data_IF_860835295045
#
_entry.id   IF_860835295045
#
_cell.length_a   1.000
_cell.length_b   1.000
_cell.length_c   1.000
_cell.angle_alpha   90.00
_cell.angle_beta   90.00
_cell.angle_gamma   90.00
#
_symmetry.space_group_name_H-M   'P 1'
#
loop_
_entity.id
_entity.type
_entity.pdbx_description
1 polymer ?
#
# COMPACT_ATOMS: atom_id res chain seq x y z
N UNK A 1 -18.81 10.53 -7.47
CA UNK A 1 -18.27 10.74 -6.36
C UNK A 1 -18.34 9.42 -5.47
N UNK A 2 -19.35 9.04 -4.90
CA UNK A 2 -20.24 8.09 -4.36
C UNK A 2 -19.20 6.55 -4.74
N UNK A 3 -19.42 6.59 -5.82
CA UNK A 3 -18.61 5.25 -6.32
C UNK A 3 -17.16 4.87 -6.34
N UNK A 4 -16.39 6.08 -6.41
CA UNK A 4 -14.92 6.00 -5.78
C UNK A 4 -14.86 6.07 -4.45
N UNK A 5 -16.20 6.68 -3.85
CA UNK A 5 -16.04 6.25 -1.99
C UNK A 5 -15.88 4.88 -1.62
N UNK A 6 -16.72 4.50 -2.29
CA UNK A 6 -17.32 2.48 -2.02
C UNK A 6 -15.84 2.04 -2.25
N UNK A 7 -15.36 2.19 -3.69
CA UNK A 7 -13.91 1.79 -3.90
C UNK A 7 -12.91 1.93 -3.10
N UNK A 8 -12.99 3.31 -2.28
CA UNK A 8 -11.93 3.24 -1.72
C UNK A 8 -12.16 2.45 0.22
N UNK A 9 -13.12 2.80 0.48
CA UNK A 9 -13.44 1.76 1.76
C UNK A 9 -13.38 0.20 1.60
N UNK A 10 -13.65 -0.52 0.11
CA UNK A 10 -13.33 -1.80 -0.21
C UNK A 10 -12.01 -1.97 -0.28
N UNK A 11 -10.94 -1.35 -0.65
CA UNK A 11 -9.72 -1.03 -0.70
C UNK A 11 -8.85 -0.96 0.72
N UNK A 12 -9.16 0.20 2.09
CA UNK A 12 -8.98 -0.08 2.87
C UNK A 12 -9.06 -1.16 3.94
N UNK A 13 -10.32 -1.74 3.52
CA UNK A 13 -10.58 -3.60 4.07
C UNK A 13 -9.79 -4.30 3.55
N UNK A 14 -9.29 -4.24 2.35
CA UNK A 14 -8.55 -5.36 1.92
C UNK A 14 -7.30 -4.97 2.49
N UNK A 15 -6.85 -4.07 2.62
CA UNK A 15 -5.26 -3.74 3.20
C UNK A 15 -5.45 -3.75 4.81
N UNK A 16 -6.61 -3.72 6.05
CA UNK A 16 -6.70 -4.05 6.97
C UNK A 16 -6.89 -5.90 6.82
N UNK A 17 -6.92 -6.52 5.56
CA UNK A 17 -7.09 -8.36 6.26
C UNK A 17 -5.72 -8.26 6.05
N UNK A 18 -4.92 -7.92 4.76
CA UNK A 18 -3.37 -7.83 4.60
C UNK A 18 -2.63 -7.58 5.82
N UNK A 19 -2.94 -6.47 6.56
CA UNK A 19 -2.46 -6.20 7.89
C UNK A 19 -2.25 -7.38 9.02
N UNK A 20 -3.38 -8.29 9.02
CA UNK A 20 -3.21 -9.61 9.64
C UNK A 20 -2.92 -10.65 9.42
N UNK A 21 -2.50 -10.65 7.65
CA UNK A 21 -2.18 -12.04 6.95
C UNK A 21 -0.39 -11.52 7.05
N UNK A 22 -0.07 -10.54 6.77
CA UNK A 22 1.44 -10.46 6.54
C UNK A 22 1.81 -10.80 7.97
N UNK A 23 1.67 -10.20 8.96
CA UNK A 23 1.85 -10.34 10.57
C UNK A 23 2.43 -12.05 11.13
N UNK A 24 1.43 -13.05 10.16
CA UNK A 24 1.78 -14.40 10.49
C UNK A 24 2.91 -14.41 8.95
N UNK A 25 3.60 -14.98 9.16
CA UNK A 25 4.81 -16.10 8.18
C UNK A 25 4.45 -17.16 7.69
N UNK A 26 3.66 -17.59 8.85
CA UNK A 26 3.14 -19.25 7.57
C UNK A 26 1.92 -19.24 6.90
N UNK A 27 0.68 -18.01 6.96
CA UNK A 27 0.14 -17.95 6.26
C UNK A 27 0.71 -17.16 5.31
N UNK A 28 1.51 -15.93 5.29
CA UNK A 28 2.22 -14.76 4.18
C UNK A 28 3.00 -16.24 2.95
N UNK A 29 3.83 -16.94 3.20
CA UNK A 29 3.90 -17.40 2.77
C UNK A 29 3.60 -17.93 1.54
N UNK A 30 2.24 -18.59 1.47
CA UNK A 30 1.19 -18.25 0.21
C UNK A 30 1.51 -17.58 -0.74
N UNK A 31 1.05 -16.51 0.30
CA UNK A 31 1.15 -14.79 -1.09
C UNK A 31 2.49 -14.74 -1.55
N UNK A 32 3.73 -14.87 -0.59
CA UNK A 32 4.91 -14.53 -1.34
C UNK A 32 5.04 -15.39 -2.51
N UNK A 33 4.85 -16.70 -2.75
CA UNK A 33 4.83 -18.21 -4.01
C UNK A 33 3.76 -17.56 -4.78
N UNK A 34 2.57 -16.92 -4.57
CA UNK A 34 1.81 -16.61 -5.67
C UNK A 34 2.41 -15.82 -6.16
N UNK A 35 2.97 -14.20 -5.85
CA UNK A 35 3.45 -13.19 -6.54
C UNK A 35 5.10 -13.78 -6.66
N UNK A 36 5.44 -15.04 -7.53
CA UNK A 36 6.92 -14.94 -7.04
C UNK A 36 7.46 -14.07 -8.66
N UNK A 37 6.77 -14.13 -9.47
CA UNK A 37 6.89 -13.89 -10.63
C UNK A 37 7.45 -12.48 -10.99
N UNK A 38 8.78 -11.55 -11.23
CA UNK A 38 9.34 -10.41 -11.31
C UNK A 38 8.42 -9.19 -11.65
N UNK A 39 7.47 -9.85 -12.62
CA UNK A 39 7.01 -8.54 -13.02
C UNK A 39 5.33 -8.45 -11.63
N UNK A 40 5.20 -9.42 -10.89
CA UNK A 40 4.58 -9.27 -9.53
C UNK A 40 5.06 -8.90 -8.36
N UNK A 41 6.03 -8.37 -8.66
CA UNK A 41 6.86 -7.66 -7.56
C UNK A 41 7.49 -6.39 -7.51
N UNK A 42 7.70 -5.99 -6.14
CA UNK A 42 8.54 -4.39 -6.48
C UNK A 42 9.20 -4.24 -5.37
N UNK A 43 10.87 -3.78 -5.54
CA UNK A 43 11.74 -3.83 -4.57
C UNK A 43 11.70 -5.34 -3.68
N UNK A 44 11.89 -6.81 -4.14
CA UNK A 44 11.86 -7.95 -4.37
C UNK A 44 10.88 -8.16 -3.55
N UNK A 45 9.45 -7.66 -2.91
CA UNK A 45 8.54 -7.86 -2.37
C UNK A 45 7.26 -8.33 -3.14
N UNK A 46 6.62 -9.25 -2.77
CA UNK A 46 4.73 -9.25 -3.46
C UNK A 46 4.47 -8.05 -3.48
N UNK A 47 3.91 -7.80 -4.92
CA UNK A 47 2.98 -6.41 -5.38
C UNK A 47 1.39 -7.13 -4.84
N UNK A 48 1.22 -7.27 -3.69
CA UNK A 48 0.15 -7.92 -3.21
C UNK A 48 -1.02 -6.77 -3.71
N UNK A 49 -2.51 -7.62 -3.18
CA UNK A 49 -3.64 -6.77 -3.01
C UNK A 49 -3.48 -5.29 -2.08
N UNK A 50 -2.89 -5.67 -0.81
CA UNK A 50 -2.30 -4.44 -0.17
C UNK A 50 -2.02 -3.67 -0.82
N UNK A 51 -0.77 -3.54 -1.56
CA UNK A 51 -0.09 -2.78 -2.35
C UNK A 51 -0.71 -1.79 -3.17
N UNK A 52 -1.49 -2.65 -3.99
CA UNK A 52 -2.08 -2.33 -4.87
C UNK A 52 -3.25 -1.49 -4.57
N UNK A 53 -3.86 -1.59 -3.31
CA UNK A 53 -5.23 -1.08 -2.84
C UNK A 53 -4.51 0.35 -2.09
N UNK A 54 -3.27 0.48 -1.58
CA UNK A 54 -3.01 1.76 -1.31
C UNK A 54 -2.02 2.40 -2.20
N UNK A 55 -1.74 1.66 -3.19
CA UNK A 55 -1.00 2.67 -4.61
C UNK A 55 -1.98 3.40 -5.37
N UNK A 56 -3.34 2.64 -5.08
CA UNK A 56 -4.64 3.22 -6.02
C UNK A 56 -5.15 4.29 -5.30
N UNK A 57 -5.52 4.08 -3.82
CA UNK A 57 -5.67 5.44 -3.07
C UNK A 57 -5.23 6.50 -2.42
N UNK A 58 -3.77 6.34 -2.68
CA UNK A 58 -2.92 7.58 -3.17
C UNK A 58 -2.82 8.17 -4.27
N UNK A 59 -3.35 7.66 -5.24
CA UNK A 59 -3.25 8.17 -6.90
C UNK A 59 -4.83 8.72 -6.96
N UNK A 60 -5.81 8.14 -6.53
CA UNK A 60 -7.49 9.10 -6.04
C UNK A 60 -7.24 10.13 -5.66
N UNK A 61 -6.48 10.24 -4.37
CA UNK A 61 -6.50 11.50 -3.55
C UNK A 61 -5.85 12.11 -4.12
N UNK A 62 -4.45 12.32 -5.09
CA UNK A 62 -3.45 12.99 -6.21
C UNK A 62 -4.80 13.74 -7.06
N UNK A 63 -6.02 12.69 -7.41
CA UNK A 63 -6.73 13.06 -8.40
C UNK A 63 -7.67 14.05 -7.91
N UNK A 64 -8.24 13.55 -6.39
CA UNK A 64 -8.75 14.96 -5.63
C UNK A 64 -8.20 16.26 -5.48
N UNK A 65 -7.30 16.10 -5.00
CA UNK A 65 -6.10 17.71 -5.08
C UNK A 65 -6.53 18.32 -6.45
N UNK A 66 -6.72 18.32 -7.72
CA UNK A 66 -6.48 18.51 -8.87
C UNK A 66 -7.71 19.37 -8.98
N UNK A 67 -9.15 19.28 -7.99
CA UNK A 67 -10.11 19.84 -8.06
C UNK A 67 -9.81 20.82 -7.21
N UNK A 68 -11.26 21.78 -7.36
CA UNK A 68 -11.16 23.64 -6.47
C UNK A 68 -11.29 23.07 -5.07
N UNK A 69 -10.38 22.98 -4.67
CA UNK A 69 -10.89 22.90 -3.00
C UNK A 69 -10.29 24.02 -2.46
N UNK A 70 -11.16 24.13 -1.18
CA UNK A 70 -10.22 25.19 0.02
C UNK A 70 -8.63 24.74 0.40
N UNK A 71 -8.47 25.84 0.91
CA UNK A 71 -7.08 25.57 1.31
C UNK A 71 -7.10 24.04 2.66
N UNK A 72 -8.14 24.32 3.59
CA UNK A 72 -8.19 23.29 4.05
C UNK A 72 -8.58 21.69 4.23
N UNK A 73 -8.98 21.83 3.21
CA UNK A 73 -10.18 20.76 2.28
C UNK A 73 -8.27 20.22 1.93
N UNK A 74 -7.70 20.39 1.14
CA UNK A 74 -6.20 20.04 0.26
C UNK A 74 -5.23 19.89 1.54
N UNK A 75 -5.13 20.52 2.38
CA UNK A 75 -3.64 20.19 3.60
C UNK A 75 -4.64 18.75 4.10
N UNK A 76 -6.10 18.47 4.30
CA UNK A 76 -6.62 17.09 4.83
C UNK A 76 -5.93 16.01 3.86
N UNK A 77 -6.15 16.39 2.55
CA UNK A 77 -5.60 15.34 1.28
C UNK A 77 -3.95 15.03 1.52
N UNK A 78 -3.48 16.14 1.50
CA UNK A 78 -2.05 15.94 1.70
C UNK A 78 -1.64 15.22 2.90
N UNK A 79 -2.08 15.36 4.42
CA UNK A 79 -2.07 14.39 5.55
C UNK A 79 -2.32 12.92 4.63
N UNK A 80 -3.10 12.55 4.50
CA UNK A 80 -3.90 11.82 3.90
C UNK A 80 -2.98 11.30 2.97
N UNK A 81 -2.48 11.35 2.10
CA UNK A 81 -1.26 11.49 1.00
C UNK A 81 0.02 10.88 1.54
N UNK A 82 0.43 11.53 2.43
CA UNK A 82 1.71 11.30 3.32
C UNK A 82 1.17 9.83 4.69
N UNK A 83 0.06 9.87 4.83
CA UNK A 83 -0.23 8.88 6.16
C UNK A 83 -0.19 7.42 4.41
N UNK A 84 -0.59 7.14 3.53
CA UNK A 84 -0.15 6.32 2.53
C UNK A 84 0.98 5.95 2.15
N UNK A 85 1.94 6.79 2.24
CA UNK A 85 3.11 6.46 1.92
C UNK A 85 3.95 6.12 3.04
N UNK A 86 3.38 6.52 4.49
CA UNK A 86 3.93 5.88 5.44
C UNK A 86 3.28 4.55 5.67
N UNK A 87 2.35 4.14 5.53
CA UNK A 87 1.28 2.85 5.75
C UNK A 87 2.23 1.86 4.31
N UNK A 88 2.14 2.55 3.38
CA UNK A 88 2.99 1.86 2.21
C UNK A 88 4.27 1.02 3.13
N UNK A 89 5.24 2.22 3.27
CA UNK A 89 6.43 1.90 4.28
C UNK A 89 6.39 0.78 4.90
N UNK A 90 5.31 0.94 6.06
CA UNK A 90 5.44 -0.02 6.99
C UNK A 90 5.07 -1.30 6.55
N UNK A 91 3.99 -1.26 5.52
CA UNK A 91 3.85 -2.54 5.33
C UNK A 91 4.64 -3.32 4.45
N UNK A 92 5.78 -2.54 3.62
CA UNK A 92 6.32 -3.53 2.94
C UNK A 92 7.88 -4.05 4.12
N UNK A 93 7.97 -3.36 4.88
CA UNK A 93 8.34 -3.97 5.59
C UNK A 93 8.30 -4.84 7.13
N UNK A 94 6.70 -4.99 6.94
CA UNK A 94 6.22 -6.44 7.60
C UNK A 94 6.30 -7.59 6.50
N UNK A 95 5.97 -7.17 5.29
CA UNK A 95 6.46 -8.19 3.82
C UNK A 95 7.57 -9.00 4.32
N UNK A 96 8.93 -8.02 4.37
CA UNK A 96 10.29 -8.03 3.95
C UNK A 96 10.56 -9.46 5.34
N UNK A 97 10.06 -8.76 6.85
CA UNK A 97 9.98 -8.89 8.00
C UNK A 97 9.03 -10.99 7.83
N UNK A 98 8.00 -10.97 6.87
CA UNK A 98 7.33 -12.14 7.03
C UNK A 98 8.24 -13.43 6.46
N UNK A 99 8.53 -12.84 5.16
CA UNK A 99 9.91 -13.62 4.28
C UNK A 99 11.16 -13.86 4.66
N UNK A 100 11.50 -12.98 5.61
CA UNK A 100 13.14 -13.36 6.14
C UNK A 100 13.90 -12.51 5.59
N UNK A 101 13.38 -11.34 5.05
CA UNK A 101 14.30 -10.33 4.02
C UNK A 101 14.44 -9.81 4.95
N UNK A 102 15.88 -8.75 5.09
CA UNK A 102 16.13 -7.50 5.71
C UNK A 102 16.30 -6.53 4.56
N UNK A 103 15.37 -5.70 5.20
CA UNK A 103 15.49 -4.65 4.02
C UNK A 103 16.32 -3.00 4.48
N UNK A 104 17.27 -3.42 5.62
CA UNK A 104 18.28 -2.85 6.06
C UNK A 104 19.39 -2.12 5.00
N UNK A 105 19.72 -3.28 4.14
CA UNK A 105 20.63 -3.15 3.01
C UNK A 105 19.72 -2.51 1.85
N UNK A 106 18.53 -2.36 1.64
CA UNK A 106 18.07 -1.84 0.31
C UNK A 106 17.56 -0.45 0.19
N UNK A 107 19.61 0.27 -0.44
CA UNK A 107 19.60 1.32 -0.46
C UNK A 107 18.82 1.90 -1.60
N UNK A 108 17.52 2.22 -1.93
CA UNK A 108 16.42 2.88 -2.66
C UNK A 108 16.00 2.49 -3.52
N UNK A 109 14.43 2.65 -3.73
CA UNK A 109 14.38 2.47 -5.19
C UNK A 109 12.83 3.53 -4.80
N UNK A 110 12.43 4.07 -6.11
CA UNK A 110 11.64 5.46 -6.35
C UNK A 110 10.22 5.31 -5.79
N UNK A 111 9.47 6.82 -5.39
CA UNK A 111 8.31 7.05 -5.54
C UNK A 111 6.99 6.04 -6.86
#
# INVERSE_FOLDING_TARGET
>A
MISSLKTALTEMDVVKKHVVLVSDPIQYKVINEAYSLSKNRKGGLPYDEARQAMASHYTRLGNLDKARLTSVEKSIIDVRRDNMKVMRKLYEKMQAKAIGIDLSRDKGHSL
#
